data_IF_353570709484
#
_entry.id   IF_353570709484
#
_cell.length_a   1.000
_cell.length_b   1.000
_cell.length_c   1.000
_cell.angle_alpha   90.00
_cell.angle_beta   90.00
_cell.angle_gamma   90.00
#
_symmetry.space_group_name_H-M   'P 1'
#
loop_
_entity.id
_entity.type
_entity.pdbx_description
1 polymer ?
#
# COMPACT_ATOMS: atom_id res chain seq x y z
N UNK A 1 -60.29 4.29 73.97
CA UNK A 1 -59.82 3.14 73.03
C UNK A 1 -58.78 3.35 72.15
N UNK A 2 -57.93 3.45 71.92
CA UNK A 2 -57.17 3.76 70.65
C UNK A 2 -56.43 2.52 70.10
N UNK A 3 -56.32 2.32 68.65
CA UNK A 3 -56.07 1.20 68.25
C UNK A 3 -54.76 1.71 68.06
N UNK A 4 -53.57 1.27 67.79
CA UNK A 4 -51.85 1.68 67.30
C UNK A 4 -52.04 0.63 66.13
N UNK A 5 -51.97 1.20 65.21
CA UNK A 5 -51.82 0.53 63.92
C UNK A 5 -50.32 0.11 63.35
N UNK A 6 -49.70 -0.72 63.95
CA UNK A 6 -48.10 -0.85 63.61
C UNK A 6 -48.28 -1.10 62.01
N UNK A 7 -47.53 -0.42 61.32
CA UNK A 7 -46.54 -0.18 59.88
C UNK A 7 -45.24 -1.15 60.26
N UNK A 8 -45.40 -2.80 59.51
CA UNK A 8 -44.40 -3.34 58.94
C UNK A 8 -43.51 -2.59 57.63
N UNK A 9 -42.31 -1.74 57.77
CA UNK A 9 -41.12 -1.57 56.64
C UNK A 9 -40.97 -3.00 56.34
N UNK A 10 -41.07 -3.20 55.07
CA UNK A 10 -40.38 -4.68 54.96
C UNK A 10 -39.02 -3.76 54.59
N UNK A 11 -37.86 -4.51 54.76
CA UNK A 11 -36.72 -4.45 54.32
C UNK A 11 -36.26 -5.17 52.93
N UNK A 12 -36.58 -4.16 51.67
CA UNK A 12 -35.78 -4.82 50.53
C UNK A 12 -34.40 -4.88 50.81
N UNK A 13 -33.60 -6.07 50.66
CA UNK A 13 -32.42 -6.04 50.26
C UNK A 13 -31.57 -5.60 49.12
N UNK A 14 -31.48 -4.93 48.74
CA UNK A 14 -30.85 -4.15 47.18
C UNK A 14 -29.15 -4.93 47.17
N UNK A 15 -29.42 -6.08 46.88
CA UNK A 15 -28.58 -6.71 46.17
C UNK A 15 -27.59 -6.06 45.10
N UNK A 16 -26.83 -5.02 45.70
CA UNK A 16 -25.42 -4.32 44.86
C UNK A 16 -24.78 -5.56 44.38
N UNK A 17 -25.10 -5.70 42.90
CA UNK A 17 -24.29 -6.84 42.38
C UNK A 17 -23.15 -6.07 41.87
N UNK A 18 -22.16 -5.89 42.77
CA UNK A 18 -21.01 -5.52 42.57
C UNK A 18 -20.44 -6.11 41.39
N UNK A 19 -20.00 -5.64 40.18
CA UNK A 19 -19.36 -6.21 38.87
C UNK A 19 -17.86 -6.26 39.60
N UNK A 20 -17.35 -7.39 40.46
CA UNK A 20 -16.06 -7.75 40.55
C UNK A 20 -15.57 -7.52 39.22
N UNK A 21 -14.68 -6.47 38.61
CA UNK A 21 -13.89 -6.39 37.75
C UNK A 21 -12.63 -7.48 38.23
N UNK A 22 -12.55 -8.71 37.52
CA UNK A 22 -11.70 -9.41 38.02
C UNK A 22 -10.25 -8.79 37.43
N UNK A 23 -10.17 -8.42 38.79
CA UNK A 23 -8.53 -8.18 39.28
C UNK A 23 -7.71 -9.47 38.42
N UNK A 24 -7.84 -9.42 37.14
CA UNK A 24 -6.32 -10.13 36.37
C UNK A 24 -5.02 -9.11 36.98
N UNK A 25 -4.53 -10.26 37.80
CA UNK A 25 -3.07 -10.01 38.05
C UNK A 25 -2.29 -10.12 36.24
N UNK A 26 -2.58 -8.63 36.14
CA UNK A 26 -1.53 -8.28 34.94
C UNK A 26 -0.23 -8.44 35.10
N UNK A 27 0.39 -9.73 34.62
CA UNK A 27 1.77 -9.44 35.12
C UNK A 27 2.53 -8.87 33.40
N UNK A 28 3.18 -7.87 34.42
CA UNK A 28 3.28 -6.87 33.71
C UNK A 28 4.57 -7.01 33.16
N UNK A 29 4.38 -6.99 31.46
CA UNK A 29 5.26 -7.35 30.49
C UNK A 29 6.04 -6.34 30.18
N UNK A 30 7.92 -6.37 30.43
CA UNK A 30 8.81 -5.79 30.11
C UNK A 30 8.66 -5.63 28.49
N UNK A 31 8.56 -4.11 28.39
CA UNK A 31 8.71 -3.90 26.99
C UNK A 31 10.43 -3.75 26.38
N UNK A 32 10.73 -4.67 25.45
CA UNK A 32 12.45 -4.84 25.45
C UNK A 32 12.63 -2.84 24.86
N UNK A 33 13.56 -2.64 24.90
CA UNK A 33 14.39 -1.60 24.70
C UNK A 33 14.06 -1.07 23.27
N UNK A 34 14.04 -0.67 22.46
CA UNK A 34 13.61 0.00 21.38
C UNK A 34 12.56 -0.46 20.73
N UNK A 35 11.66 -1.35 21.48
CA UNK A 35 10.43 -1.65 20.51
C UNK A 35 8.97 -0.73 20.09
N UNK A 36 9.39 0.43 20.20
CA UNK A 36 8.92 1.85 19.61
C UNK A 36 9.09 1.80 18.67
N UNK A 37 10.17 1.63 18.28
CA UNK A 37 10.88 1.97 16.70
C UNK A 37 10.52 1.04 15.74
N UNK A 38 9.95 1.41 15.05
CA UNK A 38 9.35 0.55 14.12
C UNK A 38 9.94 0.12 13.05
N UNK A 39 11.16 1.08 12.98
CA UNK A 39 12.09 1.09 11.21
C UNK A 39 13.84 1.48 12.08
N UNK A 40 13.80 0.90 13.26
CA UNK A 40 14.99 1.57 13.94
C UNK A 40 15.76 3.12 13.84
N UNK A 41 16.75 3.82 13.43
CA UNK A 41 17.17 4.63 13.50
C UNK A 41 16.21 5.93 12.56
N UNK A 42 15.35 5.31 11.73
CA UNK A 42 14.91 5.87 10.44
C UNK A 42 13.27 6.18 11.05
N UNK A 43 12.74 5.67 12.39
CA UNK A 43 11.54 5.92 12.97
C UNK A 43 11.37 7.61 13.83
N UNK A 44 9.98 7.56 13.07
CA UNK A 44 9.73 9.14 13.72
C UNK A 44 8.63 8.95 14.73
N UNK A 45 8.71 9.95 15.69
CA UNK A 45 7.36 9.86 16.60
C UNK A 45 6.01 11.20 16.17
N UNK A 46 6.36 11.49 14.66
CA UNK A 46 4.81 12.40 14.37
C UNK A 46 3.71 11.56 14.88
N UNK A 47 2.48 11.94 15.38
CA UNK A 47 1.28 11.96 15.48
C UNK A 47 0.11 12.59 14.32
N UNK A 48 0.88 13.22 13.45
CA UNK A 48 -0.05 13.68 12.41
C UNK A 48 -0.70 12.92 11.36
N UNK A 49 -1.20 13.56 10.57
CA UNK A 49 -1.63 13.02 9.03
C UNK A 49 -0.39 13.02 8.03
N UNK A 50 0.80 13.85 8.79
CA UNK A 50 2.08 13.41 8.09
C UNK A 50 3.07 12.64 8.35
N UNK A 51 2.82 11.86 9.19
CA UNK A 51 3.55 10.69 9.86
C UNK A 51 4.19 10.03 8.68
N UNK A 52 3.81 9.56 7.44
CA UNK A 52 4.05 8.97 6.80
C UNK A 52 4.79 9.15 5.63
N UNK A 53 5.02 10.79 5.50
CA UNK A 53 5.09 11.96 4.47
C UNK A 53 6.48 12.83 5.09
N UNK A 54 7.61 12.63 6.06
CA UNK A 54 8.73 12.69 6.65
C UNK A 54 9.56 12.27 6.26
N UNK A 55 10.81 12.85 6.73
CA UNK A 55 12.28 12.58 6.38
C UNK A 55 12.72 11.51 7.71
N UNK A 56 13.25 10.63 7.11
CA UNK A 56 14.09 9.71 7.81
C UNK A 56 15.08 10.58 9.08
N UNK A 57 15.32 10.81 10.45
CA UNK A 57 15.52 11.79 11.05
C UNK A 57 17.41 12.11 10.95
N UNK A 58 18.42 11.35 10.67
CA UNK A 58 19.18 10.88 9.85
C UNK A 58 19.94 11.17 8.68
N UNK A 59 18.18 12.14 7.83
CA UNK A 59 18.62 12.81 6.61
C UNK A 59 19.14 14.54 7.06
N UNK A 60 20.31 14.38 5.98
CA UNK A 60 20.53 16.25 6.10
C UNK A 60 21.26 16.68 4.83
N UNK A 61 21.26 17.74 4.68
CA UNK A 61 22.30 18.51 4.01
C UNK A 61 21.64 18.18 2.72
N UNK A 62 22.35 17.67 1.33
CA UNK A 62 22.14 17.61 0.06
C UNK A 62 20.97 16.34 0.51
N UNK A 63 21.19 15.58 0.96
CA UNK A 63 20.18 14.43 0.64
C UNK A 63 18.82 14.75 1.48
N UNK A 64 18.27 15.65 2.09
CA UNK A 64 17.49 16.25 2.98
C UNK A 64 16.98 17.13 1.62
N UNK A 65 18.03 18.46 0.98
CA UNK A 65 17.24 18.74 -0.21
C UNK A 65 16.58 17.87 -1.53
N UNK A 66 17.54 17.13 -1.65
CA UNK A 66 16.71 16.47 -2.39
C UNK A 66 15.76 15.73 -2.36
N UNK A 67 15.61 15.00 -1.02
CA UNK A 67 14.31 14.60 -0.50
C UNK A 67 13.13 15.32 -0.69
N UNK A 68 13.32 16.85 -0.44
CA UNK A 68 12.30 18.15 -0.76
C UNK A 68 11.79 17.57 -2.50
N UNK A 69 12.56 17.75 -2.58
CA UNK A 69 12.71 18.07 -4.36
C UNK A 69 11.84 16.76 -5.08
N UNK A 70 12.21 15.92 -4.45
CA UNK A 70 12.22 14.32 -4.99
C UNK A 70 10.15 14.25 -4.17
N UNK A 71 10.06 14.62 -3.03
CA UNK A 71 8.18 15.23 -2.40
C UNK A 71 7.76 15.61 -3.21
N UNK A 72 8.15 17.05 -3.47
CA UNK A 72 7.64 17.88 -5.05
C UNK A 72 7.42 17.14 -5.94
N UNK A 73 8.11 16.67 -6.54
CA UNK A 73 7.62 15.69 -7.67
C UNK A 73 6.90 14.62 -7.40
N UNK A 74 6.92 13.97 -6.77
CA UNK A 74 6.11 12.80 -6.09
C UNK A 74 4.42 13.35 -5.90
N UNK A 75 4.24 14.22 -5.29
CA UNK A 75 2.82 15.28 -5.41
C UNK A 75 2.29 16.06 -6.93
N UNK A 76 3.46 16.20 -7.70
CA UNK A 76 3.29 17.37 -8.67
C UNK A 76 2.50 16.58 -9.45
N UNK A 77 1.07 17.21 -9.76
CA UNK A 77 -0.15 17.18 -10.67
C UNK A 77 0.48 17.64 -12.60
N UNK A 78 0.53 16.27 -13.03
CA UNK A 78 0.82 16.15 -14.34
C UNK A 78 -0.18 16.63 -15.05
N UNK A 79 -0.22 17.22 -15.94
CA UNK A 79 -1.42 17.86 -17.12
C UNK A 79 -0.96 17.66 -18.47
N UNK A 80 -2.21 17.44 -19.48
CA UNK A 80 -1.95 17.19 -20.89
C UNK A 80 -0.99 17.91 -21.47
N UNK A 81 0.05 18.83 -21.22
CA UNK A 81 0.72 19.65 -21.99
C UNK A 81 2.07 19.21 -21.91
N UNK A 82 2.47 18.89 -23.25
CA UNK A 82 3.50 18.76 -23.32
C UNK A 82 5.12 19.18 -23.38
N UNK A 83 4.59 20.26 -22.72
CA UNK A 83 5.67 21.29 -22.29
C UNK A 83 6.86 20.85 -21.51
N UNK A 84 6.23 20.29 -20.42
CA UNK A 84 7.23 19.28 -19.23
C UNK A 84 6.64 18.87 -18.48
N UNK A 85 6.96 17.14 -19.14
CA UNK A 85 6.17 15.98 -18.53
C UNK A 85 4.73 15.88 -18.19
N UNK A 86 4.37 16.06 -19.60
CA UNK A 86 2.80 15.55 -19.49
C UNK A 86 2.09 14.18 -19.11
N UNK A 87 0.85 14.22 -18.72
CA UNK A 87 0.36 12.50 -18.91
C UNK A 87 0.29 11.93 -20.13
N UNK A 88 0.69 10.69 -20.44
CA UNK A 88 0.32 10.25 -21.37
C UNK A 88 -0.86 10.07 -22.18
N UNK A 89 -1.21 9.72 -23.55
CA UNK A 89 -2.35 9.85 -24.20
C UNK A 89 -3.58 9.64 -23.44
N UNK A 90 -3.09 8.07 -22.30
CA UNK A 90 -4.07 7.78 -21.77
C UNK A 90 -3.30 7.54 -20.18
N UNK A 91 -4.54 7.24 -18.95
CA UNK A 91 -3.51 7.46 -17.74
C UNK A 91 -5.05 6.83 -16.99
N UNK A 92 -4.44 6.48 -15.60
CA UNK A 92 -5.38 6.01 -14.42
C UNK A 92 -5.17 7.09 -13.40
N UNK A 93 -4.29 7.75 -13.11
CA UNK A 93 -3.91 9.05 -12.05
C UNK A 93 -3.15 10.03 -12.54
N UNK A 94 -2.67 11.17 -12.19
CA UNK A 94 -1.97 12.15 -11.87
C UNK A 94 -1.19 12.84 -11.35
N UNK A 95 -0.68 11.66 -10.51
CA UNK A 95 0.79 12.03 -9.35
C UNK A 95 0.60 10.91 -8.70
N UNK A 96 1.88 10.47 -7.65
CA UNK A 96 1.84 9.53 -6.91
C UNK A 96 1.15 9.44 -6.16
N UNK A 97 1.04 11.02 -4.90
CA UNK A 97 0.47 11.42 -3.97
C UNK A 97 -1.35 11.45 -4.04
N UNK A 98 -1.95 11.52 -5.55
CA UNK A 98 -3.25 11.52 -5.68
C UNK A 98 -3.81 9.86 -5.28
N UNK A 99 -2.74 8.74 -5.53
CA UNK A 99 -3.07 7.64 -5.03
C UNK A 99 -2.72 7.35 -3.61
N UNK A 100 -1.06 8.08 -3.75
CA UNK A 100 -0.76 7.37 -2.29
C UNK A 100 -0.58 8.78 -1.63
N UNK A 101 -1.95 9.35 -0.78
CA UNK A 101 -1.59 10.40 -0.20
C UNK A 101 -0.84 10.39 0.92
N UNK A 102 0.00 11.78 1.37
CA UNK A 102 1.10 11.19 2.17
C UNK A 102 1.60 10.46 2.49
N UNK A 103 2.92 9.83 1.28
CA UNK A 103 3.15 8.53 1.11
C UNK A 103 2.58 7.24 1.66
N UNK A 104 1.17 7.65 2.27
CA UNK A 104 0.57 6.96 2.73
C UNK A 104 -0.25 6.00 1.98
N UNK A 105 -1.76 5.54 2.38
CA UNK A 105 -2.81 4.78 2.42
C UNK A 105 -3.70 5.45 1.93
N UNK A 106 -4.32 6.21 0.60
CA UNK A 106 -5.54 6.49 0.57
C UNK A 106 -7.09 5.76 1.13
N UNK A 107 -8.15 6.46 1.75
CA UNK A 107 -9.49 5.52 1.89
C UNK A 107 -9.62 5.39 0.49
N UNK A 108 -10.29 4.08 0.09
CA UNK A 108 -10.88 3.41 -1.07
C UNK A 108 -12.47 4.52 -1.57
N UNK A 109 -12.23 5.06 -2.89
CA UNK A 109 -13.58 6.20 -3.40
C UNK A 109 -14.08 5.12 -4.04
N UNK A 110 -15.43 4.95 -3.58
CA UNK A 110 -16.30 4.54 -4.04
C UNK A 110 -17.16 5.17 -5.20
N UNK A 111 -16.93 4.39 -6.36
CA UNK A 111 -17.43 5.08 -8.10
C UNK A 111 -19.54 4.88 -7.29
N UNK A 112 -20.11 5.87 -8.22
CA UNK A 112 -21.26 6.09 -7.95
C UNK A 112 -21.87 4.56 -8.98
N UNK A 113 -22.70 4.33 -7.98
CA UNK A 113 -23.95 3.01 -8.85
C UNK A 113 -24.48 3.26 -10.28
N UNK A 114 -24.30 2.60 -11.29
CA UNK A 114 -24.76 2.82 -12.13
C UNK A 114 -23.86 4.16 -13.16
N UNK A 115 -22.89 5.22 -13.03
CA UNK A 115 -22.12 5.32 -13.45
C UNK A 115 -21.08 5.30 -14.16
N UNK A 116 -20.60 5.68 -15.41
CA UNK A 116 -19.06 5.47 -15.60
C UNK A 116 -18.56 6.33 -14.63
N UNK A 117 -17.35 5.43 -14.39
CA UNK A 117 -16.31 5.40 -13.04
C UNK A 117 -15.90 6.81 -12.75
N UNK A 118 -15.92 8.08 -13.13
CA UNK A 118 -14.92 9.17 -12.97
C UNK A 118 -15.90 10.38 -12.87
N UNK A 119 -16.91 10.55 -11.25
CA UNK A 119 -17.41 11.69 -11.43
C UNK A 119 -16.33 12.17 -10.61
N UNK A 120 -14.99 12.41 -10.79
CA UNK A 120 -13.71 12.92 -9.63
C UNK A 120 -12.94 11.38 -9.96
N UNK A 121 -11.67 11.66 -9.14
CA UNK A 121 -10.74 10.89 -8.86
C UNK A 121 -10.82 9.84 -7.83
N UNK A 122 -10.36 8.31 -8.55
CA UNK A 122 -10.83 7.17 -8.06
C UNK A 122 -9.23 6.78 -7.81
N UNK A 123 -8.78 6.44 -6.08
CA UNK A 123 -7.37 6.43 -5.57
C UNK A 123 -7.11 4.46 -5.52
N UNK A 124 -8.40 3.75 -6.70
CA UNK A 124 -8.40 3.04 -6.75
C UNK A 124 -8.18 2.77 -8.11
N UNK A 125 -7.23 1.04 -8.58
CA UNK A 125 -6.46 1.30 -9.33
C UNK A 125 -7.31 0.26 -10.11
N UNK A 126 -7.42 -0.42 -11.35
CA UNK A 126 -8.22 -1.26 -11.77
C UNK A 126 -7.37 -2.43 -12.55
N UNK A 127 -6.80 -3.80 -12.28
CA UNK A 127 -5.90 -3.89 -12.74
C UNK A 127 -6.84 -4.96 -14.27
N UNK A 128 -5.70 -4.99 -15.14
CA UNK A 128 -6.28 -6.03 -16.65
C UNK A 128 -5.34 -7.15 -16.72
N UNK A 129 -6.16 -7.82 -16.81
CA UNK A 129 -4.70 -9.22 -17.16
C UNK A 129 -5.53 -10.21 -17.78
N UNK A 130 -4.97 -11.05 -18.71
CA UNK A 130 -5.79 -12.26 -19.53
C UNK A 130 -6.52 -13.18 -17.73
N UNK A 131 -7.37 -14.30 -18.50
CA UNK A 131 -8.11 -15.24 -17.14
C UNK A 131 -6.98 -15.95 -16.87
N UNK A 132 -5.74 -16.06 -17.65
CA UNK A 132 -4.23 -17.09 -16.77
C UNK A 132 -3.54 -15.95 -16.22
N UNK A 133 -3.89 -14.72 -15.70
CA UNK A 133 -3.07 -13.83 -14.63
C UNK A 133 -2.27 -12.84 -15.59
N UNK A 134 -2.12 -13.24 -16.89
CA UNK A 134 -1.18 -12.74 -17.73
C UNK A 134 -1.11 -11.05 -18.41
N UNK A 135 -0.37 -10.30 -17.93
CA UNK A 135 -0.64 -9.23 -18.55
C UNK A 135 -1.05 -8.79 -20.07
N UNK A 136 -1.40 -7.85 -20.60
CA UNK A 136 -2.06 -7.25 -22.49
C UNK A 136 -0.40 -6.69 -22.66
N UNK A 137 0.33 -7.42 -23.44
CA UNK A 137 1.43 -6.43 -24.43
C UNK A 137 0.43 -4.86 -24.64
N UNK A 138 1.53 -3.74 -24.35
CA UNK A 138 0.75 -2.19 -24.87
C UNK A 138 -0.32 -2.36 -23.90
N UNK A 139 -0.50 -2.67 -23.32
CA UNK A 139 -1.70 -2.29 -22.27
C UNK A 139 -0.97 -1.68 -20.68
N UNK A 140 -0.32 -2.05 -20.34
CA UNK A 140 0.07 -1.77 -19.04
C UNK A 140 -0.62 -3.40 -17.93
N UNK A 141 -0.70 -2.65 -16.69
CA UNK A 141 -0.95 -3.26 -15.53
C UNK A 141 -2.91 -3.29 -15.33
N UNK A 142 -2.78 -1.55 -15.60
CA UNK A 142 -4.10 -1.13 -14.88
C UNK A 142 -4.82 -0.55 -16.46
N UNK A 143 -6.10 0.09 -16.06
CA UNK A 143 -7.05 0.22 -17.45
C UNK A 143 -6.62 1.61 -16.79
N UNK A 144 -6.75 2.18 -18.25
CA UNK A 144 -6.81 3.37 -18.52
C UNK A 144 -7.97 4.41 -18.52
N UNK A 145 -8.42 4.64 -17.48
CA UNK A 145 -10.02 5.16 -17.38
C UNK A 145 -10.37 6.51 -17.79
N UNK A 146 -8.88 7.42 -18.11
CA UNK A 146 -9.11 8.82 -18.35
C UNK A 146 -7.73 8.74 -19.65
N UNK A 147 -8.07 9.86 -20.21
CA UNK A 147 -7.45 10.28 -21.21
C UNK A 147 -7.06 11.70 -21.75
N UNK A 148 -6.34 12.07 -22.18
CA UNK A 148 -6.10 13.63 -22.82
C UNK A 148 -7.48 14.37 -23.53
N UNK A 149 -7.71 15.66 -23.58
CA UNK A 149 -8.45 15.83 -24.46
C UNK A 149 -8.56 15.82 -26.12
N UNK A 150 -9.97 15.33 -26.52
CA UNK A 150 -9.62 14.13 -27.66
C UNK A 150 -9.04 13.12 -27.99
N UNK A 151 -8.45 12.34 -27.00
CA UNK A 151 -8.36 10.62 -26.98
C UNK A 151 -9.27 10.73 -26.08
N UNK A 152 -9.59 8.85 -26.78
CA UNK A 152 -10.72 7.74 -26.17
C UNK A 152 -9.98 7.09 -24.80
N UNK A 153 -10.16 7.19 -23.77
CA UNK A 153 -9.39 6.59 -22.84
C UNK A 153 -9.59 4.85 -23.35
N UNK A 154 -8.66 3.72 -22.38
CA UNK A 154 -9.00 2.34 -22.74
C UNK A 154 -10.11 1.70 -23.00
N UNK A 155 -10.90 2.14 -21.83
CA UNK A 155 -11.97 1.93 -21.07
C UNK A 155 -12.58 2.18 -20.11
N UNK A 156 -14.21 2.56 -19.71
CA UNK A 156 -14.82 3.11 -18.63
C UNK A 156 -15.22 1.91 -18.08
N UNK A 157 -15.37 1.95 -16.41
CA UNK A 157 -15.67 1.47 -15.59
C UNK A 157 -17.50 1.69 -14.85
N UNK A 158 -18.07 0.48 -14.72
CA UNK A 158 -19.27 0.98 -13.86
C UNK A 158 -19.33 -0.10 -12.37
N UNK A 159 -19.58 0.37 -11.23
CA UNK A 159 -19.88 -0.13 -10.20
C UNK A 159 -21.20 -0.59 -10.17
N UNK A 160 -21.56 -1.59 -9.15
CA UNK A 160 -22.73 -2.08 -8.72
C UNK A 160 -22.03 -2.56 -7.07
N UNK A 161 -23.13 -1.81 -6.40
CA UNK A 161 -23.05 -2.62 -4.70
C UNK A 161 -23.74 -3.13 -4.37
N UNK A 162 -23.96 -4.61 -4.06
CA UNK A 162 -24.60 -5.60 -3.19
C UNK A 162 -24.07 -5.43 -1.74
N UNK A 163 -25.37 -5.01 -0.65
CA UNK A 163 -25.29 -5.04 0.52
C UNK A 163 -25.43 -6.24 1.44
N UNK A 164 -25.08 -7.06 2.23
CA UNK A 164 -25.65 -7.86 3.02
C UNK A 164 -25.57 -8.05 4.51
N UNK A 165 -26.72 -7.93 5.20
CA UNK A 165 -26.36 -7.65 6.57
C UNK A 165 -26.23 -8.98 7.49
N UNK A 166 -25.25 -9.15 8.18
CA UNK A 166 -24.40 -10.52 9.06
C UNK A 166 -24.79 -10.05 10.29
N UNK A 167 -24.86 -10.72 11.19
CA UNK A 167 -25.05 -10.99 12.99
C UNK A 167 -23.72 -11.52 13.74
N UNK A 168 -23.25 -11.14 14.48
CA UNK A 168 -22.05 -11.59 15.40
C UNK A 168 -23.10 -12.27 16.38
N UNK A 169 -22.32 -13.24 17.24
CA UNK A 169 -22.84 -14.38 18.47
C UNK A 169 -23.23 -13.68 19.34
N UNK A 170 -23.63 -12.20 19.61
CA UNK A 170 -23.81 -11.72 20.23
C UNK A 170 -24.90 -10.83 19.88
N UNK A 171 -25.69 -10.88 19.31
CA UNK A 171 -26.64 -10.36 17.99
C UNK A 171 -26.41 -9.03 17.23
N UNK A 172 -25.19 -8.13 17.73
CA UNK A 172 -24.62 -7.16 17.39
C UNK A 172 -24.66 -7.21 15.54
N UNK A 173 -25.10 -6.56 14.77
CA UNK A 173 -25.34 -6.30 12.86
C UNK A 173 -24.25 -5.76 12.46
N UNK A 174 -23.76 -6.46 11.39
CA UNK A 174 -22.87 -5.81 10.47
C UNK A 174 -23.17 -5.51 9.52
N UNK A 175 -23.12 -4.57 8.43
CA UNK A 175 -23.13 -4.36 6.85
C UNK A 175 -21.81 -4.84 6.16
N UNK A 176 -21.76 -5.85 5.28
CA UNK A 176 -21.03 -6.39 4.14
C UNK A 176 -20.89 -5.39 2.52
N UNK A 177 -20.66 -4.77 2.14
CA UNK A 177 -20.74 -4.13 0.27
C UNK A 177 -19.30 -4.87 0.07
N UNK A 178 -20.03 -5.45 -1.28
CA UNK A 178 -19.66 -6.24 -2.57
C UNK A 178 -19.87 -5.91 -3.71
N UNK A 179 -18.90 -5.07 -4.35
CA UNK A 179 -19.01 -3.92 -5.35
C UNK A 179 -18.23 -5.59 -6.40
N UNK A 180 -19.01 -4.99 -7.40
CA UNK A 180 -18.88 -5.29 -8.82
C UNK A 180 -18.91 -4.76 -9.71
N UNK A 181 -17.20 -4.99 -10.30
CA UNK A 181 -17.22 -3.86 -11.70
C UNK A 181 -17.13 -4.64 -12.95
N UNK A 182 -18.07 -3.76 -13.56
CA UNK A 182 -18.20 -3.96 -14.87
C UNK A 182 -17.48 -3.03 -16.40
N UNK A 183 -16.84 -3.34 -17.40
CA UNK A 183 -16.54 -2.29 -17.78
C UNK A 183 -17.85 -2.23 -19.26
N UNK A 184 -17.94 -1.08 -18.96
CA UNK A 184 -18.98 -0.37 -20.00
C UNK A 184 -18.78 0.21 -21.38
N UNK A 185 -17.98 0.87 -21.20
CA UNK A 185 -17.38 1.18 -22.57
C UNK A 185 -15.87 0.32 -22.92
N UNK A 186 -15.34 -0.09 -24.52
CA UNK A 186 -14.09 -0.29 -24.18
C UNK A 186 -14.10 0.65 -26.05
N UNK A 187 -12.84 1.25 -25.83
CA UNK A 187 -12.07 1.17 -26.81
C UNK A 187 -10.47 1.36 -27.38
N UNK A 188 -10.36 0.48 -26.59
CA UNK A 188 -8.92 -0.66 -26.75
C UNK A 188 -9.01 -1.56 -28.19
N UNK A 189 -8.67 -1.28 -28.70
CA UNK A 189 -8.67 -2.00 -29.91
C UNK A 189 -8.33 -3.16 -30.41
N UNK A 190 -7.46 -4.08 -29.73
CA UNK A 190 -6.91 -5.34 -29.73
C UNK A 190 -7.39 -6.42 -28.69
N UNK A 191 -7.98 -5.92 -27.60
CA UNK A 191 -8.46 -6.40 -26.71
C UNK A 191 -10.16 -7.01 -26.97
N UNK A 192 -10.45 -7.88 -26.29
CA UNK A 192 -12.63 -7.91 -26.24
C UNK A 192 -12.56 -7.99 -24.77
N UNK A 193 -13.66 -7.48 -23.85
CA UNK A 193 -13.81 -7.00 -22.55
C UNK A 193 -13.96 -8.56 -21.96
N UNK A 194 -14.51 -9.58 -22.66
CA UNK A 194 -15.08 -10.83 -22.56
C UNK A 194 -13.43 -11.67 -22.03
N UNK A 195 -12.17 -11.03 -22.95
CA UNK A 195 -11.11 -11.95 -22.36
C UNK A 195 -10.38 -11.49 -21.17
N UNK A 196 -11.06 -10.56 -20.35
CA UNK A 196 -9.95 -9.82 -19.62
C UNK A 196 -10.67 -10.23 -18.37
N UNK A 197 -9.69 -10.58 -17.28
CA UNK A 197 -10.11 -10.30 -15.94
C UNK A 197 -9.74 -8.92 -15.18
N UNK A 198 -11.04 -8.27 -14.10
CA UNK A 198 -10.75 -7.15 -13.83
C UNK A 198 -10.07 -7.47 -12.40
N UNK A 199 -9.32 -6.82 -12.09
CA UNK A 199 -9.21 -6.72 -10.29
C UNK A 199 -8.79 -5.68 -9.33
N UNK A 200 -10.16 -5.04 -8.21
CA UNK A 200 -9.49 -3.67 -8.30
C UNK A 200 -8.62 -3.44 -6.98
N UNK A 201 -7.30 -2.82 -6.85
CA UNK A 201 -6.36 -2.52 -6.12
C UNK A 201 -6.37 -1.25 -5.62
N UNK A 202 -6.56 -1.88 -4.11
CA UNK A 202 -6.37 -0.07 -2.91
C UNK A 202 -4.95 0.09 -2.84
N UNK A 203 -4.19 1.27 -3.47
CA UNK A 203 -2.40 1.67 -3.57
C UNK A 203 -2.26 1.27 -1.77
N UNK A 204 -0.99 0.69 -2.17
CA UNK A 204 -0.52 0.48 -0.62
C UNK A 204 0.44 1.70 -0.43
N UNK A 205 0.78 1.96 1.04
CA UNK A 205 1.37 2.77 1.40
C UNK A 205 3.03 2.51 1.32
N UNK A 206 3.87 3.42 0.55
CA UNK A 206 4.95 4.07 0.65
C UNK A 206 6.24 3.85 2.08
N UNK A 207 5.88 4.10 2.70
CA UNK A 207 6.59 4.42 4.32
C UNK A 207 7.39 3.22 4.37
N UNK A 208 8.26 2.66 4.82
CA UNK A 208 9.24 1.67 5.25
C UNK A 208 9.57 0.80 3.60
N UNK A 209 9.07 1.85 2.71
CA UNK A 209 9.77 0.76 1.17
C UNK A 209 11.81 0.67 1.29
N UNK A 210 12.13 2.15 1.87
CA UNK A 210 13.47 1.91 2.26
C UNK A 210 14.36 1.01 3.03
N UNK A 211 13.46 0.53 4.08
CA UNK A 211 13.76 -0.71 5.09
C UNK A 211 13.31 -2.01 4.41
N UNK A 212 12.55 -1.89 3.98
CA UNK A 212 12.01 -3.65 3.21
C UNK A 212 13.07 -3.74 1.98
N UNK A 213 13.80 -2.66 1.24
CA UNK A 213 14.72 -2.79 0.38
C UNK A 213 16.28 -2.87 1.09
N UNK A 214 16.48 -2.68 2.09
CA UNK A 214 17.06 -3.02 3.21
C UNK A 214 17.46 -4.08 3.65
N UNK A 215 16.64 -5.14 3.39
CA UNK A 215 16.10 -6.38 3.97
C UNK A 215 17.02 -7.31 3.88
N UNK A 216 17.73 -7.96 5.10
CA UNK A 216 18.92 -9.70 4.62
C UNK A 216 17.99 -10.69 4.71
N UNK A 217 18.08 -10.30 2.92
CA UNK A 217 17.53 -11.40 2.16
C UNK A 217 17.66 -13.13 2.71
N UNK A 218 18.75 -13.29 3.54
CA UNK A 218 18.86 -14.61 4.29
C UNK A 218 18.44 -15.00 5.46
N UNK A 219 17.51 -13.45 5.76
CA UNK A 219 16.63 -13.79 7.16
C UNK A 219 15.53 -14.24 6.57
N UNK A 220 14.39 -13.95 5.09
CA UNK A 220 13.58 -14.12 4.37
C UNK A 220 13.54 -15.91 4.02
N UNK A 221 14.75 -15.82 3.63
CA UNK A 221 15.19 -17.39 3.13
C UNK A 221 14.96 -18.42 4.29
N UNK A 222 15.74 -18.29 5.19
CA UNK A 222 15.50 -18.92 6.66
C UNK A 222 14.02 -18.77 6.84
N UNK A 223 13.19 -18.15 6.87
CA UNK A 223 12.00 -17.81 7.00
C UNK A 223 10.74 -18.93 6.37
N UNK A 224 11.29 -18.86 5.42
CA UNK A 224 10.55 -19.75 4.07
C UNK A 224 10.84 -21.09 4.42
N UNK A 225 12.25 -21.35 4.53
CA UNK A 225 12.30 -22.56 5.40
C UNK A 225 11.69 -23.26 6.83
N UNK A 226 11.17 -22.45 7.25
CA UNK A 226 10.84 -22.88 8.59
C UNK A 226 9.21 -22.75 8.66
N UNK A 227 8.73 -22.28 7.62
CA UNK A 227 7.45 -21.63 7.53
C UNK A 227 6.16 -22.92 6.77
N UNK A 228 6.32 -23.86 7.57
CA UNK A 228 5.78 -25.17 7.27
C UNK A 228 4.68 -25.64 8.44
N UNK A 229 3.69 -25.12 8.63
CA UNK A 229 2.84 -25.66 9.89
C UNK A 229 1.78 -26.05 9.47
N UNK A 230 1.52 -27.24 8.84
CA UNK A 230 0.56 -28.19 8.58
C UNK A 230 -0.32 -28.41 9.29
N UNK A 231 -0.37 -28.25 10.51
CA UNK A 231 -1.43 -27.89 11.89
C UNK A 231 -2.28 -26.89 11.57
N UNK A 232 -2.06 -25.91 11.02
CA UNK A 232 -2.47 -24.50 11.27
C UNK A 232 -2.96 -24.85 9.44
N UNK A 233 -2.54 -25.23 8.27
CA UNK A 233 -2.77 -25.22 6.90
C UNK A 233 -1.62 -23.98 6.16
N UNK A 234 -0.63 -23.88 7.17
CA UNK A 234 -0.19 -22.62 6.48
C UNK A 234 1.25 -23.41 5.73
N UNK A 235 1.68 -22.49 4.80
CA UNK A 235 2.82 -22.78 4.17
C UNK A 235 3.55 -21.56 3.73
N UNK A 236 4.95 -21.16 3.45
CA UNK A 236 5.54 -19.96 3.32
C UNK A 236 6.52 -20.30 2.38
N UNK A 237 6.60 -19.51 1.28
CA UNK A 237 7.86 -19.66 0.21
C UNK A 237 8.21 -18.53 -0.36
N UNK A 238 9.47 -18.21 -0.54
CA UNK A 238 10.35 -16.80 -0.94
C UNK A 238 9.29 -16.83 -2.86
N UNK A 239 9.12 -15.31 -2.77
CA UNK A 239 8.44 -15.16 -4.58
C UNK A 239 10.34 -14.34 -5.06
N UNK A 240 10.45 -15.33 -5.86
CA UNK A 240 11.67 -14.88 -7.06
C UNK A 240 11.21 -14.32 -7.95
N UNK A 241 11.27 -12.95 -8.14
CA UNK A 241 11.10 -12.22 -9.35
C UNK A 241 12.42 -12.28 -10.66
N UNK A 242 12.28 -12.38 -11.88
CA UNK A 242 13.17 -12.71 -13.19
C UNK A 242 12.54 -11.53 -14.13
N UNK A 243 13.43 -10.58 -13.70
CA UNK A 243 13.64 -9.36 -14.35
C UNK A 243 14.58 -8.73 -15.60
N UNK A 244 14.54 -8.88 -16.77
CA UNK A 244 16.12 -8.27 -17.56
C UNK A 244 17.07 -9.56 -17.55
N UNK A 245 16.42 -10.68 -16.96
CA UNK A 245 17.36 -12.11 -16.81
C UNK A 245 18.07 -12.33 -16.05
N UNK A 246 17.74 -11.33 -15.01
CA UNK A 246 18.20 -11.45 -13.35
C UNK A 246 17.06 -11.78 -12.11
N UNK A 247 17.82 -12.95 -11.85
CA UNK A 247 16.79 -13.47 -10.76
C UNK A 247 16.58 -12.96 -9.70
N UNK A 248 15.93 -12.16 -8.70
CA UNK A 248 16.31 -11.22 -7.17
C UNK A 248 14.90 -12.09 -6.55
N UNK A 249 14.98 -12.09 -5.35
CA UNK A 249 14.16 -12.41 -3.85
C UNK A 249 13.32 -10.72 -4.16
N UNK A 250 12.02 -11.09 -4.27
CA UNK A 250 11.09 -9.82 -4.39
C UNK A 250 10.68 -9.03 -2.73
N UNK A 251 10.77 -8.32 -2.59
CA UNK A 251 10.84 -7.40 -1.25
C UNK A 251 9.75 -6.38 -1.33
N UNK A 252 8.88 -6.06 -2.05
CA UNK A 252 7.89 -5.27 -2.03
C UNK A 252 6.76 -5.55 -3.04
N UNK A 253 5.91 -4.51 -2.81
CA UNK A 253 4.01 -4.60 -3.21
C UNK A 253 3.76 -5.77 -3.04
N UNK A 254 2.45 -6.12 -3.26
CA UNK A 254 1.62 -7.18 -2.45
C UNK A 254 2.38 -8.43 -3.28
N UNK A 255 2.73 -9.73 -2.46
CA UNK A 255 3.09 -10.57 -2.28
C UNK A 255 4.72 -10.69 -2.95
N UNK A 256 5.09 -9.71 -2.23
CA UNK A 256 6.64 -9.60 -3.01
C UNK A 256 7.07 -9.37 -4.28
N UNK A 257 6.48 -8.60 -4.90
CA UNK A 257 5.84 -8.96 -6.77
C UNK A 257 7.25 -8.13 -7.33
N UNK A 258 7.92 -7.23 -6.74
CA UNK A 258 9.08 -6.33 -6.72
C UNK A 258 10.34 -6.52 -6.10
N UNK A 259 11.48 -7.01 -6.52
CA UNK A 259 12.79 -6.66 -6.07
C UNK A 259 13.42 -5.30 -6.13
N UNK A 260 13.37 -4.57 -6.60
CA UNK A 260 13.63 -2.98 -6.25
C UNK A 260 12.69 -2.35 -6.52
N UNK A 261 12.52 -0.63 -6.58
CA UNK A 261 11.73 0.32 -6.58
C UNK A 261 11.09 1.09 -8.01
N UNK A 262 11.76 -0.03 -9.15
CA UNK A 262 12.09 -0.16 -10.95
C UNK A 262 10.24 0.61 -10.87
N UNK A 263 9.52 -0.28 -10.69
CA UNK A 263 7.91 -0.46 -10.84
C UNK A 263 7.55 0.24 -10.47
N UNK A 264 7.19 1.09 -9.17
CA UNK A 264 6.84 1.82 -8.17
C UNK A 264 7.56 3.39 -8.66
N UNK A 265 8.39 3.40 -9.34
CA UNK A 265 9.18 4.82 -9.35
C UNK A 265 8.91 4.80 -11.51
N UNK A 266 8.52 4.18 -11.78
CA UNK A 266 8.01 3.80 -13.48
C UNK A 266 6.85 5.36 -14.04
N UNK A 267 5.88 5.29 -13.66
CA UNK A 267 5.26 6.47 -13.81
C UNK A 267 4.37 6.14 -14.46
N UNK A 268 4.88 5.44 -15.84
CA UNK A 268 4.18 4.98 -17.03
C UNK A 268 2.69 4.27 -17.20
N UNK A 269 3.15 3.18 -15.87
CA UNK A 269 1.70 2.17 -16.04
C UNK A 269 0.36 2.92 -15.73
N UNK A 270 0.72 3.86 -14.84
CA UNK A 270 -0.51 4.82 -13.88
C UNK A 270 -0.66 6.01 -14.63
N UNK A 271 0.40 6.94 -14.80
CA UNK A 271 0.20 8.30 -15.69
C UNK A 271 0.28 8.71 -17.08
N UNK A 272 1.24 7.15 -17.63
CA UNK A 272 1.27 7.51 -19.07
C UNK A 272 2.85 8.41 -19.21
N UNK A 273 3.72 7.94 -18.49
CA UNK A 273 4.77 9.03 -18.57
C UNK A 273 5.90 8.60 -18.59
N UNK A 274 6.64 8.87 -19.58
CA UNK A 274 7.83 8.41 -20.37
C UNK A 274 8.83 8.56 -19.37
N UNK A 275 10.09 8.23 -19.11
CA UNK A 275 11.24 7.72 -18.57
C UNK A 275 12.68 7.56 -19.08
N UNK A 276 13.38 7.15 -18.39
CA UNK A 276 14.81 6.32 -19.02
C UNK A 276 14.71 4.85 -18.77
N UNK A 277 13.67 4.48 -17.53
CA UNK A 277 13.39 3.11 -17.36
C UNK A 277 12.03 2.85 -18.46
N UNK A 278 11.52 3.38 -18.69
CA UNK A 278 9.87 3.25 -19.61
C UNK A 278 10.34 4.01 -20.08
N UNK A 279 10.64 3.91 -21.46
CA UNK A 279 11.03 5.47 -22.53
C UNK A 279 9.57 4.92 -23.66
N UNK A 280 8.93 3.98 -23.58
CA UNK A 280 7.99 4.09 -24.59
C UNK A 280 6.59 3.99 -23.87
N UNK A 281 5.66 4.96 -24.82
CA UNK A 281 4.34 5.14 -24.09
C UNK A 281 3.38 3.60 -23.59
N UNK A 282 2.99 3.86 -22.91
CA UNK A 282 1.89 2.87 -22.29
C UNK A 282 1.19 2.14 -23.50
N UNK A 283 0.65 2.79 -23.89
CA UNK A 283 -0.32 2.66 -25.31
C UNK A 283 0.41 2.26 -26.75
N UNK A 284 1.38 2.02 -26.46
CA UNK A 284 2.21 1.95 -27.96
C UNK A 284 1.45 1.09 -28.57
N UNK A 285 1.69 1.38 -30.18
CA UNK A 285 0.54 0.21 -31.01
C UNK A 285 -0.68 0.37 -30.31
N UNK A 286 -1.76 1.42 -29.59
CA UNK A 286 -2.91 0.97 -29.66
C UNK A 286 -3.40 2.25 -30.52
N UNK A 287 -4.66 2.72 -30.87
CA UNK A 287 -5.37 3.75 -31.72
C UNK A 287 -4.81 5.31 -30.98
N UNK A 288 -5.11 4.80 -29.37
CA UNK A 288 -5.32 6.01 -28.71
C UNK A 288 -3.67 6.79 -28.93
N UNK A 289 -2.47 5.93 -29.69
CA UNK A 289 -1.38 6.77 -29.77
C UNK A 289 -1.58 7.93 -30.82
N UNK A 290 -2.12 7.27 -32.04
CA UNK A 290 -2.46 8.29 -33.08
C UNK A 290 -3.77 8.96 -32.73
N UNK A 291 -4.17 9.13 -31.69
CA UNK A 291 -5.32 9.89 -31.58
C UNK A 291 -4.34 10.93 -31.10
N UNK A 292 -4.09 10.91 -30.26
CA UNK A 292 -3.00 11.75 -28.82
C UNK A 292 -1.84 12.82 -30.35
N UNK A 293 -1.40 11.93 -31.60
CA UNK A 293 -0.81 12.76 -32.17
C UNK A 293 -1.43 13.73 -33.17
N UNK A 294 -2.72 13.49 -33.44
CA UNK A 294 -4.15 14.39 -33.93
C UNK A 294 -3.94 15.56 -32.74
N UNK A 295 -4.12 14.84 -31.76
CA UNK A 295 -3.75 16.37 -31.10
C UNK A 295 -2.44 17.09 -30.95
N UNK A 296 -1.54 16.93 -31.36
CA UNK A 296 -0.53 17.87 -31.45
C UNK A 296 0.63 17.11 -30.43
N UNK A 297 0.13 15.75 -29.53
CA UNK A 297 1.28 15.05 -28.65
C UNK A 297 2.36 14.26 -29.60
N UNK A 298 3.81 14.92 -29.04
CA UNK A 298 5.16 14.56 -29.49
C UNK A 298 5.40 13.67 -28.63
N UNK A 299 6.69 12.23 -29.15
CA UNK A 299 6.98 11.04 -28.30
C UNK A 299 8.29 11.36 -28.24
N UNK A 300 8.82 11.91 -28.65
CA UNK A 300 10.19 12.25 -29.39
C UNK A 300 11.42 12.24 -27.88
N UNK A 301 10.45 13.07 -26.90
CA UNK A 301 11.51 13.54 -25.35
C UNK A 301 10.92 12.66 -24.67
N UNK A 302 11.07 12.23 -23.82
CA UNK A 302 11.01 11.59 -22.27
C UNK A 302 10.41 12.57 -21.66
N UNK A 303 8.98 12.50 -20.89
CA UNK A 303 8.48 13.54 -20.04
C UNK A 303 9.30 13.36 -18.21
N UNK A 304 9.81 12.62 -17.66
CA UNK A 304 10.71 12.65 -16.92
C UNK A 304 12.08 12.64 -16.67
N UNK A 305 12.95 13.49 -16.75
CA UNK A 305 14.37 13.18 -16.38
C UNK A 305 14.84 12.13 -15.32
N UNK A 306 16.07 11.64 -15.59
CA UNK A 306 16.49 10.57 -14.75
C UNK A 306 16.75 11.36 -13.45
N UNK A 307 17.22 13.06 -13.19
CA UNK A 307 17.36 13.28 -11.75
C UNK A 307 16.34 13.14 -10.85
N UNK A 308 15.17 13.71 -11.89
CA UNK A 308 13.61 13.86 -11.12
C UNK A 308 14.02 12.56 -10.61
N UNK A 309 13.79 11.42 -11.09
CA UNK A 309 13.83 9.63 -11.56
C UNK A 309 14.06 9.30 -9.70
N UNK A 310 15.69 10.16 -9.81
CA UNK A 310 16.51 9.24 -8.68
C UNK A 310 16.47 10.50 -7.22
N UNK A 311 15.51 11.73 -7.09
CA UNK A 311 15.17 12.42 -6.15
C UNK A 311 13.62 11.76 -5.73
N UNK A 312 12.85 11.55 -6.57
CA UNK A 312 11.79 10.23 -5.87
C UNK A 312 12.34 9.02 -5.55
N UNK A 313 13.30 8.81 -6.26
CA UNK A 313 14.05 7.16 -5.38
C UNK A 313 14.40 7.34 -4.20
N UNK A 314 15.56 8.48 -4.01
CA UNK A 314 16.13 9.26 -2.38
C UNK A 314 14.62 9.09 -1.98
N UNK A 315 13.75 9.83 -1.92
CA UNK A 315 12.34 10.76 -1.22
C UNK A 315 11.96 9.16 -0.74
N UNK A 316 11.49 8.12 -1.20
CA UNK A 316 10.77 6.82 -0.86
C UNK A 316 11.39 5.84 -0.23
N UNK A 317 12.73 5.83 -0.76
CA UNK A 317 13.66 5.46 0.71
C UNK A 317 14.17 6.03 1.51
N UNK A 318 13.70 7.13 1.69
CA UNK A 318 14.44 7.93 3.03
C UNK A 318 13.17 8.18 3.54
N UNK A 319 11.85 8.10 3.51
CA UNK A 319 10.61 8.61 4.14
C UNK A 319 10.69 7.41 6.22
N UNK A 320 10.70 8.58 6.50
CA UNK A 320 10.35 7.85 8.09
C UNK A 320 9.36 7.14 8.50
N UNK A 321 9.69 6.00 9.07
CA UNK A 321 8.12 5.43 9.88
C UNK A 321 8.08 5.66 10.57
N UNK A 322 6.33 5.85 11.03
CA UNK A 322 6.14 6.49 12.40
C UNK A 322 6.52 4.88 13.75
N UNK A 323 6.48 5.93 14.87
CA UNK A 323 7.21 4.97 16.03
C UNK A 323 5.43 4.29 15.96
N UNK A 324 6.04 2.76 17.64
CA UNK A 324 4.86 2.04 17.42
C UNK A 324 4.21 2.73 18.88
N UNK A 325 3.14 3.01 18.85
CA UNK A 325 2.37 4.15 19.75
C UNK A 325 1.53 3.41 21.13
N UNK A 326 1.72 3.71 22.27
CA UNK A 326 1.67 3.30 22.89
C UNK A 326 1.98 1.92 23.54
N UNK A 327 3.27 1.56 23.00
CA UNK A 327 3.52 0.43 23.73
C UNK A 327 3.54 -0.23 24.89
N UNK A 328 3.51 0.59 26.00
CA UNK A 328 3.68 0.61 27.21
C UNK A 328 1.95 0.97 27.83
N UNK A 329 0.66 0.97 27.26
CA UNK A 329 -0.23 0.34 27.58
C UNK A 329 -0.71 -0.82 27.94
N UNK A 330 -1.14 -1.48 28.98
CA UNK A 330 -1.60 -2.52 29.76
C UNK A 330 -2.12 -3.17 28.38
N UNK A 331 -3.35 -2.26 27.55
CA UNK A 331 -4.69 -3.00 26.77
C UNK A 331 -3.38 -3.24 25.55
N UNK A 332 -3.11 -2.62 25.16
CA UNK A 332 -1.90 -2.55 23.83
C UNK A 332 -0.65 -3.60 24.23
N UNK A 333 -0.18 -4.17 25.13
CA UNK A 333 0.47 -5.28 25.72
C UNK A 333 -0.71 -6.52 25.79
N UNK A 334 -1.84 -6.34 26.40
CA UNK A 334 -2.67 -7.62 26.05
C UNK A 334 -2.75 -7.83 24.71
N UNK A 335 -3.25 -6.92 23.80
CA UNK A 335 -3.27 -7.44 22.21
C UNK A 335 -2.40 -7.88 21.48
N UNK A 336 -1.10 -7.37 22.21
CA UNK A 336 0.54 -8.28 21.44
C UNK A 336 0.38 -9.50 22.22
N UNK A 337 0.21 -9.84 23.29
CA UNK A 337 -0.05 -11.27 23.80
C UNK A 337 -1.28 -12.47 22.97
N UNK A 338 -2.62 -11.40 22.73
CA UNK A 338 -3.63 -12.45 22.10
C UNK A 338 -3.35 -12.64 20.30
N UNK A 339 -2.63 -11.87 19.76
CA UNK A 339 -1.84 -11.64 18.52
C UNK A 339 -0.43 -13.14 18.03
N UNK A 340 -0.13 -12.92 19.52
CA UNK A 340 0.55 -14.34 19.76
C UNK A 340 0.15 -16.06 19.90
N UNK A 341 -1.04 -15.61 21.04
CA UNK A 341 -1.78 -16.55 20.78
C UNK A 341 -2.48 -17.17 19.51
N UNK A 342 -3.26 -16.36 19.09
CA UNK A 342 -4.03 -16.71 18.10
C UNK A 342 -2.92 -16.64 16.73
N UNK A 343 -1.81 -16.81 17.00
CA UNK A 343 -1.10 -17.51 15.59
C UNK A 343 -1.12 -16.25 14.91
N UNK A 344 -1.09 -15.68 14.87
CA UNK A 344 -0.81 -14.03 13.81
C UNK A 344 0.53 -13.64 13.15
N UNK A 345 2.04 -14.39 14.46
CA UNK A 345 3.03 -14.00 14.05
C UNK A 345 3.72 -15.10 12.81
N UNK A 346 3.01 -16.05 13.20
CA UNK A 346 3.35 -17.77 12.03
C UNK A 346 3.67 -16.61 10.63
N UNK A 347 2.90 -15.78 10.49
CA UNK A 347 2.36 -15.05 8.96
C UNK A 347 3.06 -13.39 9.04
N UNK A 348 3.24 -13.00 10.05
CA UNK A 348 3.11 -11.32 10.54
C UNK A 348 4.42 -11.50 11.56
N UNK A 349 5.83 -11.79 10.93
CA UNK A 349 6.85 -12.03 11.63
C UNK A 349 6.89 -10.50 12.13
N UNK A 350 7.48 -10.33 13.55
CA UNK A 350 7.19 -9.12 14.20
C UNK A 350 8.47 -8.01 13.97
N UNK A 351 9.72 -9.40 13.96
CA UNK A 351 11.05 -8.60 13.90
C UNK A 351 11.73 -9.15 12.98
N UNK A 352 12.32 -8.09 11.81
CA UNK A 352 13.40 -8.87 11.23
C UNK A 352 14.90 -7.41 11.42
N UNK A 353 16.20 -7.86 10.58
CA UNK A 353 17.02 -7.32 10.46
C UNK A 353 17.65 -6.12 9.02
N UNK A 354 18.14 -5.48 9.00
CA UNK A 354 18.55 -5.01 7.70
C UNK A 354 20.05 -5.50 7.48
N UNK A 355 20.38 -5.64 6.04
CA UNK A 355 21.61 -6.11 5.65
C UNK A 355 22.37 -4.40 6.04
N UNK A 356 24.02 -4.84 6.50
CA UNK A 356 25.05 -4.58 6.62
C UNK A 356 24.91 -2.87 6.05
N UNK A 357 25.15 -3.27 4.32
CA UNK A 357 25.09 -1.63 3.95
C UNK A 357 23.50 -1.25 3.50
N UNK A 358 23.07 -1.65 4.44
CA UNK A 358 21.56 -0.84 4.16
C UNK A 358 20.88 -1.05 2.48
N UNK A 359 20.00 -0.21 1.81
CA UNK A 359 19.45 0.02 0.69
C UNK A 359 20.55 0.41 -0.36
N UNK A 360 19.89 0.12 -1.60
CA UNK A 360 21.14 0.68 -2.45
C UNK A 360 20.18 1.68 -3.57
N UNK A 361 20.18 2.83 -4.14
CA UNK A 361 19.01 3.56 -5.09
C UNK A 361 19.28 2.87 -6.31
N UNK A 362 18.11 3.40 -7.17
CA UNK A 362 18.56 2.53 -8.81
C UNK A 362 19.93 3.40 -9.47
N UNK A 363 20.41 4.34 -9.05
CA UNK A 363 21.45 5.11 -9.72
C UNK A 363 22.84 4.35 -8.82
N UNK A 364 22.94 2.75 -8.15
CA UNK A 364 23.98 2.37 -7.50
C UNK A 364 24.23 3.02 -6.40
N UNK A 365 23.28 4.59 -5.38
CA UNK A 365 24.06 4.82 -4.48
C UNK A 365 23.92 4.16 -3.23
N UNK A 366 24.69 3.71 -2.33
CA UNK A 366 24.45 3.24 -1.16
C UNK A 366 23.92 4.04 -0.05
N UNK A 367 23.13 3.43 0.55
CA UNK A 367 22.25 4.01 1.99
C UNK A 367 22.36 3.31 3.11
N UNK A 368 23.91 3.76 3.34
CA UNK A 368 24.54 2.52 4.56
C UNK A 368 23.57 3.24 6.56
N UNK A 369 22.58 4.45 6.36
CA UNK A 369 21.62 4.54 7.50
C UNK A 369 21.01 3.53 7.48
N UNK A 370 20.56 3.20 6.59
CA UNK A 370 19.20 2.02 6.61
C UNK A 370 19.84 0.42 6.87
N UNK A 371 21.49 0.58 6.92
CA UNK A 371 21.66 -0.49 7.52
C UNK A 371 22.33 -0.79 8.85
N UNK A 372 21.91 -2.16 9.26
CA UNK A 372 22.15 -2.95 10.57
C UNK A 372 20.87 -2.35 11.67
N UNK A 373 19.89 -2.14 10.95
CA UNK A 373 18.89 -1.79 11.92
C UNK A 373 17.92 -3.08 11.92
N UNK A 374 16.88 -2.61 13.15
CA UNK A 374 16.25 -4.39 13.61
C UNK A 374 15.05 -2.90 13.39
N UNK A 375 14.42 -4.10 12.11
CA UNK A 375 12.77 -3.35 12.23
C UNK A 375 11.40 -3.83 12.07
N UNK A 376 10.41 -3.73 12.60
CA UNK A 376 9.11 -4.45 12.93
C UNK A 376 8.10 -4.06 11.59
N UNK A 377 8.11 -5.00 10.98
CA UNK A 377 7.21 -4.80 9.45
C UNK A 377 6.13 -5.74 9.77
N UNK A 378 5.83 -6.34 10.62
CA UNK A 378 4.81 -7.44 10.89
C UNK A 378 4.29 -8.47 9.38
N UNK A 379 5.39 -8.94 8.88
CA UNK A 379 5.48 -9.42 7.53
C UNK A 379 6.37 -10.86 7.54
N UNK A 380 6.10 -11.87 7.22
CA UNK A 380 7.54 -12.32 6.44
C UNK A 380 8.17 -12.37 4.87
N UNK A 381 7.31 -11.42 4.25
CA UNK A 381 7.37 -11.57 2.84
C UNK A 381 7.43 -12.71 2.23
N UNK A 382 6.81 -13.88 2.83
CA UNK A 382 6.46 -14.90 1.69
C UNK A 382 5.06 -14.89 1.31
N UNK A 383 4.88 -15.93 0.22
CA UNK A 383 3.71 -16.11 -0.62
C UNK A 383 3.38 -17.68 0.14
N UNK A 384 1.52 -17.66 0.76
CA UNK A 384 1.35 -18.21 1.36
C UNK A 384 0.12 -19.04 0.63
N UNK A 385 -0.04 -20.33 0.56
CA UNK A 385 -1.02 -20.95 -0.57
C UNK A 385 -2.59 -21.40 0.16
#
# INVERSE_FOLDING_TARGET
MRIVKLLLYGLFPCFLWSCEREGTDQQYVEVPEGFALSAGTATNFLTSSKAYDFEASWLSGIYSSRFNDGDGLYDDVRTSSNQDGGLGPVYAGYSCGSCHRNAGRTKPTLWSEGGSGNYGFSSMLVYITRKNGAFFQNYGRVLHDQAIYGVEPEGKLSVKYDYQTFEFPDGETYELCKPTYTITEWYADSIRPEDLFCSVRIPLRHVGMGQMMALDQKEIEALAAKSNYPEYGISGRCNYISERGVTRLGLSANKAQHADLTVELGFSSDMGVTNSRYPEEICEGQIQMDQGSMMGLSYDQLDVSTEDMEDVDLYMHCLGVPARRNVNDPQVQKGEQKFYEAKCHLCHVTTLHTKVRGATLLNGTELPWLGNQTIHPYSDFLLHD
#
